data_IF_366756186206
#
_entry.id   IF_366756186206
#
_cell.length_a   1.000
_cell.length_b   1.000
_cell.length_c   1.000
_cell.angle_alpha   90.00
_cell.angle_beta   90.00
_cell.angle_gamma   90.00
#
_symmetry.space_group_name_H-M   'P 1'
#
loop_
_entity.id
_entity.type
_entity.pdbx_description
1 polymer ?
#
# COMPACT_ATOMS: atom_id res chain seq x y z
N UNK A 1 -8.10 4.87 -27.38
CA UNK A 1 -7.91 4.95 -25.65
C UNK A 1 -7.46 6.43 -25.72
N UNK A 2 -6.44 7.01 -26.06
CA UNK A 2 -5.67 8.16 -25.51
C UNK A 2 -6.19 9.78 -26.19
N UNK A 3 -7.08 9.52 -27.31
CA UNK A 3 -7.76 10.66 -28.12
C UNK A 3 -9.08 10.66 -28.13
N UNK A 4 -10.09 10.38 -27.18
CA UNK A 4 -10.98 9.75 -27.07
C UNK A 4 -11.50 9.98 -25.49
N UNK A 5 -13.08 10.51 -25.33
CA UNK A 5 -13.47 10.92 -24.29
C UNK A 5 -13.89 9.44 -23.37
N UNK A 6 -12.85 9.38 -22.06
CA UNK A 6 -13.01 8.45 -21.12
C UNK A 6 -14.24 8.89 -20.31
N UNK A 7 -15.30 8.03 -20.55
CA UNK A 7 -16.74 7.55 -20.47
C UNK A 7 -17.54 9.00 -20.35
N UNK A 8 -17.09 9.76 -21.47
CA UNK A 8 -17.81 11.10 -21.90
C UNK A 8 -16.66 12.07 -21.21
N UNK A 9 -15.99 11.98 -20.49
CA UNK A 9 -15.31 13.34 -19.81
C UNK A 9 -14.40 13.96 -21.12
N UNK A 10 -14.24 15.38 -20.93
CA UNK A 10 -13.33 16.16 -21.83
C UNK A 10 -12.27 15.63 -21.80
N UNK A 11 -11.76 15.66 -23.19
CA UNK A 11 -10.13 15.18 -23.13
C UNK A 11 -9.34 16.28 -23.48
N UNK A 12 -8.24 16.50 -22.80
CA UNK A 12 -7.54 17.59 -23.27
C UNK A 12 -6.76 17.50 -24.07
N UNK A 13 -6.41 18.23 -25.42
CA UNK A 13 -5.53 18.06 -26.39
C UNK A 13 -4.01 18.61 -25.64
N UNK A 14 -3.50 17.37 -25.00
CA UNK A 14 -2.69 17.57 -24.13
C UNK A 14 -0.95 17.52 -25.39
N UNK A 15 -1.16 17.36 -26.65
CA UNK A 15 -0.46 17.67 -27.79
C UNK A 15 0.09 19.48 -27.87
N UNK A 16 -0.98 20.06 -27.34
CA UNK A 16 -0.72 21.66 -27.48
C UNK A 16 -0.25 22.06 -26.15
N UNK A 17 0.74 23.01 -26.58
CA UNK A 17 1.85 23.23 -25.83
C UNK A 17 1.21 24.51 -24.56
N UNK A 18 0.05 24.99 -24.94
CA UNK A 18 -0.62 26.25 -23.52
C UNK A 18 -1.19 25.28 -22.83
N UNK A 19 -2.01 23.70 -23.37
CA UNK A 19 -2.63 23.17 -22.35
C UNK A 19 -1.58 22.28 -21.30
N UNK A 20 -0.34 21.94 -21.67
CA UNK A 20 0.92 21.48 -21.40
C UNK A 20 1.42 22.43 -20.03
N UNK A 21 1.18 23.90 -20.50
CA UNK A 21 2.08 25.06 -20.03
C UNK A 21 0.77 24.75 -18.42
N UNK A 22 -0.52 25.01 -19.09
CA UNK A 22 -1.55 25.09 -17.72
C UNK A 22 -1.34 24.33 -16.85
N UNK A 23 -1.15 23.10 -17.24
CA UNK A 23 -0.62 21.69 -16.21
C UNK A 23 0.38 22.30 -15.40
N UNK A 24 1.13 22.75 -15.68
CA UNK A 24 2.62 22.38 -15.40
C UNK A 24 2.77 24.00 -14.77
N UNK A 25 1.79 24.96 -15.24
CA UNK A 25 1.70 26.21 -13.98
C UNK A 25 0.97 25.57 -12.74
N UNK A 26 -0.08 24.70 -13.03
CA UNK A 26 -0.80 24.18 -11.98
C UNK A 26 0.01 22.89 -10.30
N UNK A 27 0.62 22.21 -11.04
CA UNK A 27 1.48 21.60 -10.62
C UNK A 27 3.01 22.28 -10.11
N UNK A 28 3.66 23.26 -10.74
CA UNK A 28 3.97 23.83 -10.13
C UNK A 28 3.97 24.71 -8.46
N UNK A 29 2.73 25.60 -8.82
CA UNK A 29 2.30 26.34 -7.76
C UNK A 29 2.01 25.08 -6.46
N UNK A 30 1.58 23.79 -7.14
CA UNK A 30 1.69 22.85 -5.64
C UNK A 30 2.90 22.47 -5.15
N UNK A 31 4.53 22.45 -6.07
CA UNK A 31 5.17 21.90 -5.77
C UNK A 31 5.80 23.54 -4.68
N UNK A 32 5.71 24.63 -5.41
CA UNK A 32 5.98 26.31 -4.42
C UNK A 32 4.75 25.71 -3.02
N UNK A 33 4.40 25.71 -2.90
CA UNK A 33 3.35 24.91 -1.62
C UNK A 33 3.76 23.97 -0.44
N UNK A 34 4.90 23.14 -1.27
CA UNK A 34 5.55 22.04 -0.45
C UNK A 34 5.17 20.70 -0.86
N UNK A 35 4.02 20.26 -1.69
CA UNK A 35 4.05 18.90 -2.09
C UNK A 35 4.98 18.06 -2.40
N UNK A 36 5.50 16.74 -2.28
CA UNK A 36 6.72 16.19 -2.39
C UNK A 36 6.62 15.51 -3.93
N UNK A 37 5.23 15.58 -4.50
CA UNK A 37 5.08 14.32 -5.84
C UNK A 37 3.72 14.19 -6.21
N UNK A 38 3.34 13.65 -7.64
CA UNK A 38 1.82 13.08 -7.77
C UNK A 38 1.28 11.88 -8.16
N UNK A 39 0.57 12.19 -7.76
CA UNK A 39 -0.52 11.18 -8.78
C UNK A 39 -0.93 11.33 -10.00
N UNK A 40 -0.59 10.49 -10.81
CA UNK A 40 -1.20 11.14 -12.43
C UNK A 40 -2.13 10.38 -12.61
N UNK A 41 -3.66 10.58 -12.37
CA UNK A 41 -4.97 9.97 -12.75
C UNK A 41 -4.90 9.50 -14.32
N UNK A 42 -6.16 8.67 -14.54
CA UNK A 42 -5.92 8.27 -16.11
C UNK A 42 -5.03 8.14 -17.12
N UNK A 43 -3.17 7.79 -16.29
CA UNK A 43 -1.84 7.96 -17.23
C UNK A 43 -2.07 7.23 -18.67
N UNK A 44 -2.44 6.35 -18.33
CA UNK A 44 -2.73 5.33 -19.86
C UNK A 44 -3.61 6.17 -20.88
N UNK A 45 -4.53 6.48 -20.21
CA UNK A 45 -5.44 7.71 -21.54
C UNK A 45 -4.49 8.85 -22.16
N UNK A 46 -3.17 9.34 -21.65
CA UNK A 46 -2.53 10.60 -22.22
C UNK A 46 -1.30 9.63 -22.80
N UNK A 47 -0.47 10.45 -23.77
CA UNK A 47 0.65 9.75 -24.21
C UNK A 47 1.99 10.28 -23.37
N UNK A 48 2.64 8.99 -23.64
CA UNK A 48 3.56 8.89 -22.85
C UNK A 48 4.59 10.19 -23.10
N UNK A 49 4.89 10.25 -24.22
CA UNK A 49 5.31 11.63 -24.92
C UNK A 49 4.92 13.39 -24.04
N UNK A 50 4.06 13.34 -24.51
CA UNK A 50 3.11 14.32 -23.54
C UNK A 50 2.93 14.69 -22.00
N UNK A 51 3.14 13.53 -21.12
CA UNK A 51 3.78 13.48 -20.15
C UNK A 51 4.66 13.72 -19.50
N UNK A 52 5.89 13.96 -20.32
CA UNK A 52 7.14 13.61 -20.29
C UNK A 52 7.52 15.36 -20.84
N UNK A 53 6.87 15.69 -21.52
CA UNK A 53 6.97 17.10 -21.91
C UNK A 53 6.44 17.96 -20.94
N UNK A 54 4.80 17.23 -20.21
CA UNK A 54 4.51 17.91 -18.91
C UNK A 54 5.53 17.67 -17.51
N UNK A 55 6.30 16.50 -17.43
CA UNK A 55 7.33 16.46 -16.53
C UNK A 55 8.29 17.36 -16.13
N UNK A 56 8.71 17.25 -17.82
CA UNK A 56 10.05 18.65 -17.94
C UNK A 56 10.03 19.69 -17.72
N UNK A 57 8.80 20.05 -17.56
CA UNK A 57 8.45 21.84 -16.83
C UNK A 57 8.36 22.03 -15.66
N UNK A 58 8.38 20.66 -14.78
CA UNK A 58 8.50 21.04 -13.49
C UNK A 58 9.69 21.03 -12.54
N UNK A 59 8.98 22.22 -11.39
CA UNK A 59 10.45 22.52 -10.77
C UNK A 59 10.98 21.64 -10.10
N UNK A 60 11.74 21.70 -9.12
CA UNK A 60 12.37 20.54 -8.23
C UNK A 60 11.59 21.43 -6.79
N UNK A 61 11.73 20.35 -5.99
CA UNK A 61 11.03 20.10 -4.41
C UNK A 61 11.70 21.60 -3.76
N UNK A 62 10.82 21.90 -2.82
CA UNK A 62 11.41 22.97 -2.24
C UNK A 62 12.72 22.69 -1.58
N UNK A 63 13.68 23.33 -1.50
CA UNK A 63 15.17 22.99 -1.20
C UNK A 63 14.91 22.63 0.76
N UNK A 64 14.78 23.79 1.05
CA UNK A 64 14.00 24.03 2.91
C UNK A 64 13.64 22.52 3.38
N UNK A 65 12.91 22.01 2.75
CA UNK A 65 12.04 20.82 3.20
C UNK A 65 13.01 19.36 2.75
N UNK A 66 13.00 19.89 1.32
CA UNK A 66 13.67 18.50 1.03
C UNK A 66 15.07 17.85 0.68
N UNK A 67 15.75 19.19 0.56
CA UNK A 67 17.22 19.47 0.16
C UNK A 67 17.41 19.97 -1.12
N UNK A 68 18.27 20.39 -1.81
CA UNK A 68 18.83 20.98 -3.25
C UNK A 68 18.72 19.78 -4.45
N UNK A 69 17.95 20.19 -5.72
CA UNK A 69 18.24 19.67 -6.77
C UNK A 69 16.86 17.75 -6.70
N UNK A 70 16.06 18.17 -6.03
CA UNK A 70 15.08 16.95 -5.58
C UNK A 70 13.54 17.40 -6.39
N UNK A 71 13.56 16.34 -7.35
CA UNK A 71 12.29 15.85 -8.12
C UNK A 71 11.47 15.43 -7.51
N UNK A 72 10.17 15.79 -7.97
CA UNK A 72 9.02 15.48 -7.64
C UNK A 72 8.51 14.01 -7.78
N UNK A 73 8.72 13.42 -6.62
CA UNK A 73 7.73 12.11 -6.81
C UNK A 73 6.38 11.61 -8.00
N UNK A 74 6.66 11.03 -8.76
CA UNK A 74 5.61 10.91 -10.31
C UNK A 74 5.49 9.54 -9.80
N UNK A 75 4.08 9.16 -9.67
CA UNK A 75 3.55 7.78 -9.73
C UNK A 75 2.14 8.14 -10.65
N UNK A 76 2.15 7.06 -11.93
CA UNK A 76 1.37 7.22 -13.27
C UNK A 76 -0.20 6.22 -12.99
N UNK A 77 -1.31 6.38 -13.07
CA UNK A 77 -1.92 5.40 -12.73
C UNK A 77 -2.25 4.74 -14.06
N UNK A 78 -1.74 3.93 -14.78
CA UNK A 78 -1.66 2.94 -15.95
C UNK A 78 -2.53 1.55 -15.26
N UNK A 79 -3.63 1.47 -15.85
CA UNK A 79 -4.10 0.15 -15.47
C UNK A 79 -3.80 -0.72 -16.78
N UNK A 80 -2.99 -1.53 -16.05
CA UNK A 80 -2.57 -2.94 -17.23
C UNK A 80 -2.31 -4.11 -16.30
N UNK A 81 -3.63 -4.66 -17.28
CA UNK A 81 -3.84 -6.39 -16.45
C UNK A 81 -3.49 -7.14 -17.16
N UNK A 82 -2.85 -7.00 -18.14
CA UNK A 82 -2.20 -7.55 -19.63
C UNK A 82 -3.29 -7.91 -20.46
N UNK A 83 -2.89 -8.23 -21.81
CA UNK A 83 -4.12 -8.68 -23.01
C UNK A 83 -4.76 -7.33 -23.85
N UNK A 84 -4.21 -6.42 -23.22
CA UNK A 84 -4.22 -5.21 -23.91
C UNK A 84 -3.31 -4.17 -24.67
N UNK A 85 -3.47 -3.11 -25.69
CA UNK A 85 -2.43 -3.15 -26.70
C UNK A 85 -1.33 -1.93 -25.98
N UNK A 86 -1.69 -1.02 -25.27
CA UNK A 86 -1.37 0.20 -23.95
C UNK A 86 -0.25 -0.73 -22.99
N UNK A 87 1.04 -0.78 -22.81
CA UNK A 87 2.12 -1.18 -21.97
C UNK A 87 2.36 -0.30 -20.71
N UNK A 88 2.24 -1.24 -19.41
CA UNK A 88 2.85 -0.27 -18.30
C UNK A 88 4.01 0.04 -18.77
N UNK A 89 5.01 -1.01 -19.59
CA UNK A 89 6.39 -0.54 -20.53
C UNK A 89 6.62 0.95 -20.55
N UNK A 90 5.69 1.61 -21.33
CA UNK A 90 5.63 2.56 -21.87
C UNK A 90 5.34 4.02 -21.29
N UNK A 91 5.38 3.72 -19.63
CA UNK A 91 5.14 4.74 -19.00
C UNK A 91 6.81 4.53 -17.57
N UNK A 92 7.32 3.88 -17.77
CA UNK A 92 8.11 3.77 -16.96
C UNK A 92 9.93 4.52 -17.35
N UNK A 93 10.83 5.15 -16.77
CA UNK A 93 11.74 5.72 -16.90
C UNK A 93 11.52 7.26 -16.50
N UNK A 94 10.29 8.07 -16.55
CA UNK A 94 9.70 9.27 -15.91
C UNK A 94 8.65 9.24 -14.95
N UNK A 95 8.66 8.03 -14.20
CA UNK A 95 8.07 8.03 -13.52
C UNK A 95 7.80 6.64 -12.90
N UNK A 96 7.14 6.21 -11.48
CA UNK A 96 6.44 4.74 -11.08
C UNK A 96 5.61 4.75 -11.99
N UNK A 97 4.64 3.43 -11.97
CA UNK A 97 3.33 3.36 -12.61
C UNK A 97 2.68 2.34 -11.41
N UNK A 98 1.09 2.61 -11.40
CA UNK A 98 0.40 1.49 -10.31
C UNK A 98 0.19 0.50 -11.13
N UNK A 99 0.98 -0.66 -9.90
CA UNK A 99 1.04 -2.33 -10.24
C UNK A 99 -0.49 -3.11 -9.71
N UNK A 100 -1.48 -3.03 -10.48
CA UNK A 100 -2.92 -3.35 -10.18
C UNK A 100 -2.70 -4.96 -10.37
N UNK A 101 -1.80 -5.20 -10.67
CA UNK A 101 -2.15 -6.83 -11.06
C UNK A 101 -1.36 -7.47 -9.62
N UNK A 102 -0.64 -6.45 -8.69
CA UNK A 102 -0.18 -6.84 -7.12
C UNK A 102 -1.38 -6.70 -6.36
N UNK A 103 -2.23 -6.18 -6.26
CA UNK A 103 -3.49 -6.23 -5.55
C UNK A 103 -4.47 -7.51 -6.05
N UNK A 104 -4.28 -7.60 -7.11
CA UNK A 104 -5.50 -8.61 -7.73
C UNK A 104 -4.73 -9.85 -7.01
N UNK A 105 -3.71 -10.31 -7.47
CA UNK A 105 -2.95 -11.44 -7.75
C UNK A 105 -2.96 -11.98 -5.93
N UNK A 106 -2.54 -11.06 -5.31
CA UNK A 106 -2.67 -11.02 -3.81
C UNK A 106 -3.91 -11.55 -3.33
N UNK A 107 -5.09 -10.87 -3.76
CA UNK A 107 -6.38 -10.87 -3.12
C UNK A 107 -6.83 -12.10 -3.40
N UNK A 108 -6.54 -12.81 -4.88
CA UNK A 108 -6.90 -14.22 -4.99
C UNK A 108 -6.25 -15.20 -4.81
N UNK A 109 -5.15 -14.87 -4.06
CA UNK A 109 -3.81 -15.99 -3.28
C UNK A 109 -4.53 -16.27 -1.53
N UNK A 110 -5.02 -14.89 -1.10
CA UNK A 110 -5.39 -15.27 -0.15
C UNK A 110 -6.59 -15.65 0.12
N UNK A 111 -7.34 -15.49 -0.76
CA UNK A 111 -9.14 -15.81 -0.78
C UNK A 111 -9.19 -17.09 -1.71
N UNK A 112 -7.63 -17.85 -1.97
CA UNK A 112 -8.03 -19.17 -2.36
C UNK A 112 -8.71 -19.44 -3.81
N UNK A 113 -8.67 -18.47 -4.14
CA UNK A 113 -9.71 -18.63 -5.60
C UNK A 113 -8.55 -19.54 -6.34
N UNK A 114 -9.19 -20.16 -7.11
CA UNK A 114 -8.49 -21.00 -8.70
C UNK A 114 -7.34 -21.71 -8.21
N UNK A 115 -7.16 -22.24 -7.06
CA UNK A 115 -6.65 -23.03 -6.43
C UNK A 115 -4.98 -22.21 -6.55
N UNK A 116 -5.18 -20.77 -6.60
CA UNK A 116 -3.86 -20.12 -5.97
C UNK A 116 -3.76 -20.78 -4.38
N UNK A 117 -2.37 -20.40 -3.65
CA UNK A 117 -2.09 -20.54 -2.85
C UNK A 117 -0.83 -19.75 -2.03
N UNK A 118 -0.64 -19.44 -0.69
CA UNK A 118 0.19 -18.63 -0.36
C UNK A 118 2.00 -19.32 -0.61
N UNK A 119 1.94 -20.87 -0.96
CA UNK A 119 3.25 -20.66 -0.98
C UNK A 119 3.98 -20.26 -2.68
N UNK A 120 3.10 -19.86 -3.74
CA UNK A 120 3.50 -19.64 -4.82
C UNK A 120 3.50 -17.55 -4.45
N UNK A 121 3.66 -17.52 -3.39
CA UNK A 121 4.47 -16.16 -3.19
C UNK A 121 5.65 -16.05 -3.16
N UNK A 122 6.57 -17.43 -3.37
CA UNK A 122 7.17 -17.29 -3.32
C UNK A 122 8.73 -16.25 -3.72
N UNK A 123 8.20 -16.21 -5.24
CA UNK A 123 8.70 -15.25 -6.08
C UNK A 123 7.54 -14.00 -6.41
N UNK A 124 7.10 -13.40 -5.70
CA UNK A 124 6.01 -12.31 -5.72
C UNK A 124 6.55 -11.24 -6.68
N UNK A 125 6.05 -10.78 -7.45
CA UNK A 125 6.73 -9.46 -8.24
C UNK A 125 7.15 -9.79 -9.23
N UNK A 126 8.27 -9.74 -9.86
CA UNK A 126 8.66 -9.63 -11.63
C UNK A 126 8.61 -11.19 -11.98
N UNK A 127 8.85 -11.66 -10.66
CA UNK A 127 8.66 -13.71 -11.14
C UNK A 127 6.93 -14.16 -11.47
N UNK A 128 6.18 -12.85 -11.30
CA UNK A 128 4.63 -12.98 -11.51
C UNK A 128 4.39 -12.01 -12.53
N UNK A 129 5.66 -11.56 -13.83
CA UNK A 129 5.42 -10.52 -14.85
C UNK A 129 4.99 -9.39 -14.76
N UNK A 130 5.06 -9.13 -13.13
CA UNK A 130 5.24 -7.37 -13.10
C UNK A 130 5.75 -6.71 -13.08
N UNK A 131 5.98 -5.88 -13.58
CA UNK A 131 6.95 -4.47 -13.54
C UNK A 131 8.42 -4.46 -12.70
N UNK A 132 9.16 -4.10 -13.11
CA UNK A 132 10.33 -4.15 -12.16
C UNK A 132 9.79 -3.57 -10.48
N UNK A 133 10.07 -3.40 -9.81
CA UNK A 133 9.93 -3.22 -8.40
C UNK A 133 10.33 -2.20 -8.18
N UNK A 134 11.33 -1.08 -9.17
CA UNK A 134 11.99 0.08 -9.09
C UNK A 134 10.76 1.11 -9.70
N UNK A 135 10.31 0.48 -10.50
CA UNK A 135 9.28 1.63 -11.18
C UNK A 135 7.93 1.09 -10.91
N UNK A 136 7.71 0.08 -9.82
CA UNK A 136 6.07 -0.29 -9.26
C UNK A 136 5.95 0.60 -7.81
N UNK A 137 4.37 1.26 -8.04
CA UNK A 137 3.71 1.25 -6.87
C UNK A 137 2.75 0.34 -6.80
N UNK A 138 2.71 0.12 -5.39
CA UNK A 138 1.76 -1.18 -5.25
C UNK A 138 0.70 -0.92 -3.82
N UNK A 139 -0.27 -1.97 -3.81
CA UNK A 139 -1.31 -1.53 -2.74
C UNK A 139 -2.14 -2.91 -2.95
N UNK A 140 -2.92 -3.18 -1.83
CA UNK A 140 -3.61 -4.49 -1.74
C UNK A 140 -5.31 -3.98 -2.74
N UNK A 141 -5.71 -2.39 -2.43
CA UNK A 141 -6.93 -1.82 -3.02
C UNK A 141 -6.15 -0.19 -3.41
N UNK A 142 -7.45 -0.11 -4.08
CA UNK A 142 -7.36 2.02 -4.11
C UNK A 142 -8.80 2.12 -3.78
N UNK A 143 -9.28 3.68 -3.65
CA UNK A 143 -10.64 4.37 -3.94
C UNK A 143 -11.62 3.53 -4.98
N UNK A 144 -11.07 3.33 -6.09
CA UNK A 144 -11.97 2.95 -7.33
C UNK A 144 -12.38 1.32 -7.00
N UNK A 145 -11.06 0.36 -6.94
CA UNK A 145 -11.57 -0.90 -6.61
C UNK A 145 -11.89 -1.69 -5.61
N UNK A 146 -11.96 -0.58 -4.39
CA UNK A 146 -12.42 -1.06 -2.81
C UNK A 146 -13.84 -1.13 -3.43
N UNK A 147 -14.57 -0.38 -4.49
CA UNK A 147 -15.89 -0.18 -4.70
C UNK A 147 -16.46 -1.02 -6.23
N UNK A 148 -15.39 -2.15 -6.21
CA UNK A 148 -15.48 -2.53 -7.55
C UNK A 148 -15.74 -1.59 -8.87
N UNK A 149 -15.48 -0.61 -9.07
CA UNK A 149 -14.85 0.14 -9.93
C UNK A 149 -13.16 -0.49 -10.54
N UNK A 150 -13.03 0.11 -12.04
CA UNK A 150 -11.57 -0.25 -12.62
C UNK A 150 -11.28 -2.26 -12.23
N UNK A 151 -9.78 -1.97 -11.55
CA UNK A 151 -9.35 -3.52 -11.97
C UNK A 151 -9.16 -4.42 -10.65
N UNK A 152 -9.78 -5.53 -11.07
CA UNK A 152 -9.69 -6.96 -9.76
C UNK A 152 -10.95 -7.38 -9.65
N UNK A 153 -12.04 -6.36 -9.88
CA UNK A 153 -13.23 -6.87 -9.19
C UNK A 153 -13.95 -7.32 -7.59
N UNK A 154 -14.78 -7.10 -7.47
CA UNK A 154 -15.25 -7.89 -5.66
C UNK A 154 -14.79 -8.75 -5.33
N UNK A 155 -14.75 -10.05 -6.86
CA UNK A 155 -14.01 -11.48 -6.36
C UNK A 155 -12.41 -11.47 -5.76
N UNK A 156 -11.60 -10.81 -6.39
CA UNK A 156 -10.61 -11.01 -6.77
C UNK A 156 -10.10 -9.81 -5.22
N UNK A 157 -10.08 -8.39 -5.47
CA UNK A 157 -9.59 -7.47 -4.30
C UNK A 157 -10.09 -7.37 -2.95
N UNK A 158 -9.42 -7.89 -2.02
CA UNK A 158 -9.56 -7.36 -0.21
C UNK A 158 -9.43 -5.50 -0.08
N UNK A 159 -10.60 -5.44 0.89
CA UNK A 159 -11.21 -4.48 1.50
C UNK A 159 -10.74 -4.56 2.63
N UNK A 160 -10.91 -3.11 3.69
CA UNK A 160 -11.15 -2.52 5.31
C UNK A 160 -13.11 -3.99 5.21
N UNK A 161 -13.79 -4.21 4.58
CA UNK A 161 -14.76 -4.62 4.52
C UNK A 161 -14.56 -6.41 5.19
N UNK A 162 -13.53 -6.89 4.70
CA UNK A 162 -13.10 -8.43 4.73
C UNK A 162 -11.57 -8.33 5.45
N UNK A 163 -12.03 -7.41 6.97
CA UNK A 163 -11.07 -6.99 7.85
C UNK A 163 -9.46 -8.22 7.45
N UNK A 164 -10.30 -9.27 8.35
CA UNK A 164 -9.29 -10.44 8.71
C UNK A 164 -7.98 -10.90 7.38
N UNK A 165 -8.73 -10.70 6.37
CA UNK A 165 -7.81 -11.26 5.20
C UNK A 165 -6.83 -10.48 4.52
N UNK A 166 -7.72 -8.51 4.78
CA UNK A 166 -7.06 -7.41 4.31
C UNK A 166 -5.86 -7.35 5.30
N UNK A 167 -6.01 -7.46 6.77
CA UNK A 167 -4.62 -7.62 7.17
C UNK A 167 -3.77 -8.34 7.39
N UNK A 168 -3.98 -9.37 6.77
CA UNK A 168 -2.93 -10.37 6.20
C UNK A 168 -1.94 -10.60 4.77
N UNK A 169 -3.51 -9.53 3.69
CA UNK A 169 -2.69 -9.01 2.83
C UNK A 169 -1.64 -7.74 2.93
N UNK A 170 -2.18 -7.08 3.14
CA UNK A 170 -1.15 -5.60 3.66
C UNK A 170 -0.23 -6.02 4.43
N UNK A 171 -0.11 -6.72 5.80
CA UNK A 171 1.30 -7.37 6.09
C UNK A 171 2.17 -8.27 5.81
N UNK A 172 1.74 -9.12 4.55
CA UNK A 172 2.50 -9.62 3.22
C UNK A 172 3.28 -8.14 2.77
N UNK A 173 2.16 -7.50 2.18
CA UNK A 173 2.41 -6.29 1.18
C UNK A 173 4.03 -5.86 1.91
N UNK A 174 3.67 -5.09 2.71
CA UNK A 174 4.77 -4.16 3.84
C UNK A 174 5.92 -4.94 3.89
N UNK A 175 5.71 -6.53 4.52
CA UNK A 175 6.90 -7.20 4.72
C UNK A 175 7.78 -7.79 3.62
N UNK A 176 7.22 -7.79 2.25
CA UNK A 176 7.44 -7.81 1.04
C UNK A 176 8.67 -7.21 0.71
N UNK A 177 9.63 -7.56 0.06
CA UNK A 177 10.95 -6.18 -0.37
C UNK A 177 10.41 -5.33 -2.27
N UNK A 178 8.99 -5.89 -2.62
CA UNK A 178 8.76 -5.76 -4.17
C UNK A 178 8.10 -4.29 -3.88
N UNK A 179 8.22 -3.66 -4.63
CA UNK A 179 7.75 -1.91 -5.40
C UNK A 179 7.68 -1.36 -4.09
N UNK A 180 6.83 0.18 -4.17
CA UNK A 180 6.82 1.08 -3.26
C UNK A 180 5.24 1.06 -2.93
N UNK A 181 5.03 0.22 -1.24
CA UNK A 181 3.44 0.17 -1.18
C UNK A 181 2.79 1.35 -0.38
N UNK A 182 1.52 1.61 -0.77
CA UNK A 182 0.82 2.53 -0.55
C UNK A 182 -0.40 1.59 0.62
N UNK A 183 -0.60 2.63 1.90
CA UNK A 183 -1.75 1.66 2.42
C UNK A 183 -3.08 2.77 2.43
N UNK A 184 -3.95 2.51 1.81
CA UNK A 184 -5.34 3.06 2.09
C UNK A 184 -6.03 2.97 3.29
N UNK A 185 -6.30 4.46 3.13
CA UNK A 185 -7.34 4.66 4.24
C UNK A 185 -9.10 5.22 3.89
N UNK A 186 -9.71 4.26 4.09
CA UNK A 186 -11.17 4.66 3.74
C UNK A 186 -12.14 5.17 4.94
N UNK A 187 -12.85 5.68 4.29
CA UNK A 187 -14.57 5.81 4.88
C UNK A 187 -15.42 5.07 4.58
N UNK A 188 -16.49 4.65 5.73
CA UNK A 188 -17.06 3.57 5.61
C UNK A 188 -18.74 4.31 4.36
N UNK A 189 -19.07 3.50 3.83
CA UNK A 189 -20.54 3.51 3.19
C UNK A 189 -21.60 2.76 3.40
N UNK A 190 -22.79 2.60 3.10
CA UNK A 190 -23.93 1.96 3.12
C UNK A 190 -23.63 1.00 1.80
N UNK A 191 -22.45 -0.45 1.43
CA UNK A 191 -22.55 -0.98 0.66
C UNK A 191 -23.90 -1.77 0.06
N UNK A 192 -24.48 -1.76 -0.66
CA UNK A 192 -25.36 -2.61 -1.30
C UNK A 192 -25.52 -3.08 -2.72
N UNK A 193 -24.87 -4.37 -2.56
CA UNK A 193 -25.00 -5.28 -3.51
C UNK A 193 -25.55 -6.01 -4.32
N UNK A 194 -25.91 -5.81 -5.76
CA UNK A 194 -27.59 -6.26 -6.43
C UNK A 194 -26.89 -6.47 -7.52
N UNK A 195 -26.70 -8.09 -7.58
CA UNK A 195 -26.41 -8.72 -9.26
C UNK A 195 -25.02 -8.18 -9.48
N UNK A 196 -23.95 -8.59 -8.27
CA UNK A 196 -22.51 -8.34 -8.60
C UNK A 196 -22.05 -7.22 -8.45
N UNK A 197 -22.71 -5.87 -8.49
CA UNK A 197 -22.30 -4.27 -8.39
C UNK A 197 -23.13 -3.82 -7.39
N UNK A 198 -21.90 -3.26 -6.69
CA UNK A 198 -22.46 -2.08 -5.12
C UNK A 198 -23.56 -0.89 -6.03
N UNK A 199 -25.15 -0.67 -5.75
CA UNK A 199 -25.99 0.05 -6.34
C UNK A 199 -25.43 1.94 -5.55
N UNK A 200 -24.62 2.02 -4.32
CA UNK A 200 -24.48 2.94 -3.83
C UNK A 200 -22.78 2.91 -3.66
N UNK A 201 -21.93 3.17 -4.60
CA UNK A 201 -20.56 2.69 -5.21
C UNK A 201 -20.28 4.32 -5.15
N UNK A 202 -21.44 5.01 -5.66
CA UNK A 202 -21.03 6.45 -5.90
C UNK A 202 -21.29 7.22 -4.29
N UNK A 203 -21.64 7.32 -3.49
CA UNK A 203 -21.62 7.43 -2.46
C UNK A 203 -20.14 8.52 -1.72
N UNK A 204 -20.61 9.41 -1.93
CA UNK A 204 -18.90 10.55 -1.18
C UNK A 204 -19.12 10.26 0.28
N UNK A 205 -17.51 11.22 0.80
CA UNK A 205 -17.25 10.91 1.92
C UNK A 205 -18.53 11.43 3.31
N UNK A 206 -18.26 11.20 4.47
CA UNK A 206 -18.87 11.32 5.74
C UNK A 206 -19.05 12.97 5.50
N UNK A 207 -20.57 13.25 5.52
CA UNK A 207 -20.82 15.13 5.36
C UNK A 207 -21.96 15.17 6.34
N UNK A 208 -22.00 16.76 7.00
CA UNK A 208 -22.54 17.08 7.91
C UNK A 208 -24.09 17.49 6.53
N UNK A 209 -25.21 17.76 7.41
CA UNK A 209 -26.57 18.09 6.59
C UNK A 209 -26.09 19.31 5.26
N UNK A 210 -25.43 19.93 5.35
CA UNK A 210 -24.94 20.80 4.36
C UNK A 210 -23.82 20.65 3.52
N UNK A 211 -23.26 19.01 3.58
CA UNK A 211 -22.33 18.74 2.77
C UNK A 211 -21.13 18.84 2.81
N UNK A 212 -20.51 19.50 3.86
CA UNK A 212 -18.86 19.45 4.49
C UNK A 212 -18.82 18.00 5.17
N UNK A 213 -17.21 18.05 4.50
CA UNK A 213 -17.18 16.92 4.67
C UNK A 213 -16.32 16.93 6.26
N UNK A 214 -17.15 15.99 7.27
CA UNK A 214 -16.96 15.35 8.19
C UNK A 214 -15.37 15.25 8.77
N UNK A 215 -14.76 16.09 10.10
CA UNK A 215 -13.26 16.18 10.67
C UNK A 215 -13.15 14.67 10.77
N UNK A 216 -11.99 14.22 10.91
CA UNK A 216 -11.97 13.13 11.03
C UNK A 216 -11.73 13.20 13.00
N UNK A 217 -12.88 11.97 13.48
CA UNK A 217 -12.62 12.04 15.13
C UNK A 217 -11.58 10.87 15.68
N UNK A 218 -10.61 10.98 16.09
CA UNK A 218 -10.03 10.16 16.93
C UNK A 218 -10.10 9.87 18.15
N UNK A 219 -10.48 8.68 18.32
CA UNK A 219 -11.00 7.72 19.82
C UNK A 219 -9.84 7.63 20.68
N UNK A 220 -10.07 7.36 21.67
CA UNK A 220 -8.79 7.04 22.90
C UNK A 220 -8.15 5.64 22.28
N UNK A 221 -8.61 4.94 21.69
CA UNK A 221 -8.04 3.39 21.19
C UNK A 221 -7.45 3.57 20.08
N UNK A 222 -7.44 4.50 19.58
CA UNK A 222 -6.47 5.32 18.23
C UNK A 222 -7.70 4.76 17.13
N UNK A 223 -8.60 4.41 17.26
CA UNK A 223 -9.49 4.43 16.19
C UNK A 223 -10.26 5.45 15.70
N UNK A 224 -11.03 5.69 14.47
CA UNK A 224 -11.50 6.79 14.19
C UNK A 224 -13.27 7.09 14.09
N UNK A 225 -13.53 7.58 14.29
CA UNK A 225 -15.34 8.11 14.38
C UNK A 225 -16.02 8.50 13.69
N UNK A 226 -16.98 8.93 13.53
CA UNK A 226 -17.63 9.85 11.89
C UNK A 226 -17.55 8.78 10.86
N UNK A 227 -17.85 7.97 10.68
CA UNK A 227 -17.44 7.01 9.26
C UNK A 227 -16.38 6.87 9.21
N UNK A 228 -14.80 6.92 9.89
CA UNK A 228 -13.90 7.16 8.95
C UNK A 228 -13.56 5.89 9.60
N UNK A 229 -12.77 5.05 8.50
CA UNK A 229 -12.28 3.62 8.68
C UNK A 229 -10.81 3.76 9.40
N UNK A 230 -10.24 4.36 8.99
CA UNK A 230 -8.55 4.61 9.15
C UNK A 230 -7.44 3.10 9.62
N UNK A 231 -7.61 2.43 8.27
CA UNK A 231 -7.16 1.10 8.51
C UNK A 231 -5.67 1.47 8.64
N UNK A 232 -5.29 2.59 8.27
CA UNK A 232 -3.83 3.11 8.78
C UNK A 232 -3.49 3.05 10.24
N UNK A 233 -4.69 3.36 10.92
CA UNK A 233 -4.13 3.29 12.60
C UNK A 233 -4.55 1.95 12.94
N UNK A 234 -5.15 0.67 12.46
CA UNK A 234 -5.28 -0.72 12.83
C UNK A 234 -3.65 -1.11 13.16
N UNK A 235 -3.71 -1.73 14.39
CA UNK A 235 -2.38 -1.90 14.97
C UNK A 235 -1.36 -3.23 13.91
N UNK A 236 -2.04 -3.96 13.21
CA UNK A 236 -1.88 -4.71 12.42
C UNK A 236 -0.86 -4.27 11.25
N UNK A 237 -1.56 -2.76 11.08
CA UNK A 237 -0.74 -2.57 10.04
C UNK A 237 -0.09 -1.06 9.96
N UNK A 238 -0.34 -0.43 10.94
CA UNK A 238 1.07 0.75 11.37
C UNK A 238 2.12 -0.61 11.92
N UNK A 239 1.69 -1.15 12.85
CA UNK A 239 2.80 -2.06 13.13
C UNK A 239 3.74 -2.63 12.02
N UNK A 240 3.04 -3.46 11.22
CA UNK A 240 3.70 -3.35 9.31
C UNK A 240 4.48 -2.00 9.06
N UNK A 241 3.98 -1.35 9.08
CA UNK A 241 4.54 -0.29 8.78
C UNK A 241 6.01 0.09 9.32
N UNK A 242 5.96 0.07 10.68
CA UNK A 242 7.41 0.15 11.47
C UNK A 242 7.77 -1.35 10.85
N UNK A 243 7.74 -2.54 10.81
CA UNK A 243 8.53 -3.47 10.02
C UNK A 243 9.01 -3.41 9.14
N UNK A 244 8.16 -2.71 8.02
CA UNK A 244 8.99 -2.39 6.69
C UNK A 244 9.71 -1.15 7.01
N UNK A 245 10.14 -0.24 8.06
CA UNK A 245 10.58 1.47 8.08
C UNK A 245 11.79 0.12 9.02
N UNK A 246 11.92 -0.62 9.69
CA UNK A 246 12.77 -1.50 10.37
C UNK A 246 13.85 -2.53 9.15
N UNK A 247 13.09 -3.66 8.70
CA UNK A 247 13.83 -4.08 7.77
C UNK A 247 14.61 -3.21 6.32
N UNK A 248 13.97 -2.08 6.26
CA UNK A 248 14.55 -1.22 4.94
C UNK A 248 14.28 -2.08 3.48
N UNK A 249 15.25 -2.81 3.35
CA UNK A 249 15.59 -3.12 1.50
C UNK A 249 16.24 -4.02 1.71
N UNK A 250 16.38 -5.16 2.75
CA UNK A 250 17.05 -6.25 2.91
C UNK A 250 16.29 -7.35 2.31
N UNK A 251 16.67 -8.36 1.38
CA UNK A 251 16.48 -9.58 0.95
C UNK A 251 15.46 -10.43 1.61
N UNK A 252 14.52 -11.03 0.88
CA UNK A 252 13.59 -11.73 1.07
C UNK A 252 14.79 -13.13 1.76
N UNK A 253 14.84 -13.83 2.81
CA UNK A 253 15.63 -14.93 3.20
C UNK A 253 15.12 -16.18 4.08
N UNK A 254 15.55 -17.78 4.58
CA UNK A 254 14.55 -17.97 5.35
C UNK A 254 12.85 -18.11 4.57
N UNK A 255 13.07 -18.62 3.76
CA UNK A 255 11.32 -18.82 2.85
C UNK A 255 11.01 -20.16 3.79
N UNK A 256 10.02 -20.60 4.00
CA UNK A 256 9.31 -21.56 4.57
C UNK A 256 8.19 -21.84 3.90
N UNK A 257 7.40 -22.80 3.35
CA UNK A 257 5.74 -23.15 3.06
C UNK A 257 5.48 -24.32 3.29
N UNK A 258 4.72 -24.76 3.51
CA UNK A 258 4.06 -26.34 4.29
C UNK A 258 3.57 -27.19 2.52
N UNK A 259 3.85 -26.50 1.73
CA UNK A 259 3.52 -26.75 0.31
C UNK A 259 2.19 -26.25 0.22
N UNK A 260 1.55 -25.46 0.75
CA UNK A 260 0.06 -24.97 0.77
C UNK A 260 0.03 -23.64 1.38
N UNK A 261 -0.84 -23.24 2.31
CA UNK A 261 -1.43 -21.92 2.86
C UNK A 261 -0.74 -21.68 3.99
N UNK A 262 0.76 -22.32 4.75
CA UNK A 262 1.58 -21.50 5.54
C UNK A 262 2.73 -21.17 4.93
N UNK A 263 3.01 -20.06 5.53
CA UNK A 263 4.16 -19.36 4.83
C UNK A 263 5.14 -18.63 6.00
N UNK A 264 6.19 -18.81 5.85
CA UNK A 264 6.80 -18.01 6.83
C UNK A 264 8.63 -17.03 5.83
N UNK A 265 9.18 -16.06 6.43
CA UNK A 265 9.99 -15.92 5.61
C UNK A 265 10.75 -14.60 6.74
N UNK A 266 11.77 -14.11 6.34
CA UNK A 266 12.89 -13.11 6.98
C UNK A 266 13.08 -12.45 6.33
N UNK A 267 13.48 -10.74 6.54
CA UNK A 267 13.69 -9.79 5.61
C UNK A 267 15.46 -9.77 6.28
N UNK A 268 16.22 -10.21 6.17
CA UNK A 268 17.43 -10.32 6.24
C UNK A 268 17.66 -10.38 7.75
N UNK A 269 18.26 -10.60 8.81
CA UNK A 269 18.43 -10.47 10.19
C UNK A 269 17.53 -9.61 10.82
N UNK A 270 16.90 -8.95 10.41
CA UNK A 270 16.13 -7.95 10.74
C UNK A 270 14.61 -7.91 11.45
N UNK A 271 13.68 -8.75 10.53
CA UNK A 271 12.32 -9.03 10.70
C UNK A 271 11.90 -10.44 10.23
N UNK A 272 10.99 -11.04 10.58
CA UNK A 272 10.13 -12.58 10.60
C UNK A 272 9.18 -12.50 10.37
N UNK A 273 8.33 -12.71 9.70
CA UNK A 273 6.89 -12.91 9.18
C UNK A 273 6.16 -14.50 9.28
N UNK A 274 5.65 -15.10 9.80
CA UNK A 274 4.74 -16.47 9.98
C UNK A 274 3.14 -15.73 9.23
N UNK A 275 2.53 -16.67 8.36
CA UNK A 275 0.96 -16.24 8.07
C UNK A 275 0.54 -17.71 7.63
N UNK A 276 -0.48 -17.99 8.71
CA UNK A 276 -1.44 -19.18 8.63
C UNK A 276 -2.81 -18.70 7.87
N UNK A 277 -3.16 -19.78 6.78
CA UNK A 277 -4.75 -19.35 5.91
C UNK A 277 -4.62 -20.55 5.97
N UNK A 278 -4.09 -21.57 6.72
CA UNK A 278 -4.91 -22.95 6.72
C UNK A 278 -6.30 -22.76 7.48
N UNK A 279 -7.22 -24.27 7.36
CA UNK A 279 -8.11 -24.83 8.85
C UNK A 279 -7.37 -25.43 9.80
N UNK A 280 -6.17 -25.36 9.91
CA UNK A 280 -5.30 -25.84 11.39
C UNK A 280 -4.25 -25.23 11.46
N UNK A 281 -3.51 -25.23 12.38
CA UNK A 281 -2.69 -24.55 13.30
C UNK A 281 -1.41 -24.74 12.26
N UNK A 282 -0.56 -24.14 12.85
CA UNK A 282 1.01 -24.01 11.58
C UNK A 282 1.80 -24.35 13.46
N UNK A 283 2.50 -25.66 13.39
CA UNK A 283 3.33 -25.31 14.74
C UNK A 283 4.94 -25.83 14.41
N UNK A 284 5.71 -24.97 14.19
CA UNK A 284 6.60 -25.43 13.37
C UNK A 284 8.10 -24.61 14.12
N UNK A 285 9.38 -25.45 14.47
CA UNK A 285 10.15 -25.08 14.70
C UNK A 285 10.78 -24.24 13.12
N UNK A 286 11.20 -23.28 13.17
CA UNK A 286 11.54 -22.13 11.79
C UNK A 286 12.61 -21.37 11.80
N UNK A 287 13.83 -21.01 10.98
CA UNK A 287 14.98 -20.50 10.99
C UNK A 287 14.30 -19.11 10.79
N UNK A 288 14.12 -18.46 11.85
CA UNK A 288 13.89 -17.02 11.27
C UNK A 288 14.91 -15.41 11.23
N UNK A 289 16.49 -16.10 11.05
CA UNK A 289 17.30 -15.15 10.79
C UNK A 289 17.82 -14.21 11.70
N UNK A 290 16.71 -14.12 12.73
CA UNK A 290 17.40 -12.98 13.87
C UNK A 290 18.07 -13.58 15.19
N UNK A 291 18.88 -12.52 15.85
CA UNK A 291 19.91 -12.26 16.79
C UNK A 291 18.72 -13.54 18.21
N UNK A 292 19.55 -14.12 19.16
CA UNK A 292 19.45 -14.57 19.88
C UNK A 292 18.20 -13.72 20.65
N UNK A 293 17.22 -13.68 21.76
CA UNK A 293 16.11 -12.96 22.10
C UNK A 293 14.80 -13.52 22.21
N UNK A 294 14.29 -12.53 23.08
CA UNK A 294 12.81 -12.35 23.35
C UNK A 294 11.83 -11.56 22.10
N UNK A 295 11.04 -11.51 21.47
CA UNK A 295 10.49 -10.62 20.42
C UNK A 295 8.99 -10.34 20.72
N UNK A 296 8.55 -9.65 21.02
CA UNK A 296 7.44 -8.67 20.88
C UNK A 296 6.23 -9.06 19.16
N UNK A 297 5.22 -10.16 18.92
CA UNK A 297 4.65 -10.25 18.16
C UNK A 297 4.16 -8.59 18.09
N UNK A 298 4.19 -8.10 16.82
CA UNK A 298 3.70 -7.16 16.82
C UNK A 298 1.63 -6.81 16.26
N UNK A 299 1.72 -7.94 15.31
CA UNK A 299 0.49 -8.35 15.20
C UNK A 299 -0.70 -8.68 16.37
N UNK A 300 -0.44 -8.64 17.63
CA UNK A 300 -1.11 -9.23 18.14
C UNK A 300 -1.17 -8.13 19.77
N UNK A 301 0.07 -7.69 19.71
CA UNK A 301 0.12 -6.40 20.58
C UNK A 301 1.18 -5.29 20.13
N UNK A 302 2.12 -5.10 21.08
CA UNK A 302 3.10 -4.22 21.55
C UNK A 302 4.04 -4.55 22.15
N UNK A 303 5.22 -4.06 21.88
CA UNK A 303 6.20 -3.54 23.56
C UNK A 303 6.18 -2.73 24.09
N UNK A 304 5.59 -2.84 25.45
CA UNK A 304 5.65 -1.94 26.70
C UNK A 304 6.95 -2.09 27.52
N UNK A 305 7.76 -1.01 27.43
CA UNK A 305 8.86 -1.85 28.17
C UNK A 305 9.66 -2.53 28.04
N UNK A 306 9.72 -3.46 28.61
CA UNK A 306 10.32 -4.81 28.84
C UNK A 306 9.46 -5.90 28.56
N UNK A 307 7.97 -5.74 28.12
CA UNK A 307 6.72 -7.03 28.31
C UNK A 307 6.49 -6.93 26.94
N UNK A 308 5.80 -7.95 26.80
CA UNK A 308 5.19 -8.02 25.61
C UNK A 308 3.79 -7.55 26.03
N UNK A 309 2.48 -6.69 25.01
CA UNK A 309 1.60 -6.34 25.33
C UNK A 309 0.64 -7.83 24.96
N UNK A 310 1.25 -8.59 23.92
CA UNK A 310 0.68 -9.49 23.22
C UNK A 310 1.71 -11.18 23.26
N UNK A 311 1.72 -11.43 22.24
CA UNK A 311 2.80 -13.18 22.00
C UNK A 311 3.85 -12.36 22.15
N UNK A 312 4.56 -13.58 22.48
CA UNK A 312 6.10 -13.38 22.59
C UNK A 312 6.77 -14.37 22.17
N UNK A 313 8.33 -14.09 21.05
CA UNK A 313 8.85 -15.32 20.45
C UNK A 313 10.12 -15.52 21.11
N UNK A 314 10.68 -16.39 21.78
CA UNK A 314 11.83 -16.81 21.82
C UNK A 314 12.66 -17.18 20.42
N UNK A 315 13.58 -16.65 20.10
CA UNK A 315 14.30 -17.01 19.04
C UNK A 315 15.83 -17.51 20.33
N UNK A 316 16.29 -18.61 19.56
CA UNK A 316 17.40 -19.37 20.46
C UNK A 316 18.50 -18.88 19.54
N UNK A 317 19.91 -19.29 20.15
CA UNK A 317 21.38 -19.20 19.75
C UNK A 317 21.52 -19.53 17.99
N UNK A 318 20.86 -20.57 17.57
CA UNK A 318 20.93 -21.19 16.47
C UNK A 318 20.25 -19.89 15.51
N UNK A 319 19.40 -19.04 15.93
CA UNK A 319 18.31 -18.42 15.06
C UNK A 319 17.20 -19.14 14.37
N UNK A 320 16.58 -20.39 15.56
CA UNK A 320 15.10 -20.71 15.42
C UNK A 320 14.89 -20.21 16.10
N UNK A 321 13.07 -19.79 16.11
CA UNK A 321 12.16 -20.20 16.68
C UNK A 321 10.93 -21.34 17.18
N UNK A 322 10.10 -21.54 17.98
CA UNK A 322 9.30 -22.22 17.68
C UNK A 322 8.12 -21.66 17.36
N UNK A 323 7.19 -21.45 16.14
CA UNK A 323 6.06 -20.87 15.48
C UNK A 323 5.13 -21.48 15.25
N UNK A 324 4.72 -20.99 16.51
CA UNK A 324 2.64 -21.55 16.32
C UNK A 324 1.78 -20.35 16.06
N UNK A 325 1.08 -20.51 14.97
CA UNK A 325 -0.31 -19.89 14.40
C UNK A 325 -1.40 -20.53 14.40
N UNK A 326 -2.25 -20.23 15.24
CA UNK A 326 -3.38 -21.06 15.20
C UNK A 326 -4.39 -20.38 14.13
N UNK A 327 -4.83 -20.93 13.69
CA UNK A 327 -6.19 -20.53 12.34
C UNK A 327 -7.20 -20.21 12.83
N UNK A 328 -7.81 -20.06 14.33
CA UNK A 328 -8.85 -19.70 14.82
C UNK A 328 -8.28 -18.18 15.28
N UNK A 329 -6.82 -17.44 15.40
CA UNK A 329 -7.14 -16.08 16.15
C UNK A 329 -7.45 -15.24 15.22
N UNK A 330 -7.92 -13.83 15.56
CA UNK A 330 -7.92 -12.79 15.12
C UNK A 330 -7.44 -12.61 14.22
N UNK A 331 -6.12 -13.02 14.20
CA UNK A 331 -5.03 -12.44 12.93
C UNK A 331 -4.29 -13.38 12.82
N UNK A 332 -4.04 -14.77 11.74
CA UNK A 332 -3.67 -16.06 12.14
C UNK A 332 -2.27 -15.81 11.18
N UNK A 333 -1.29 -14.50 11.91
CA UNK A 333 -0.13 -14.17 11.46
C UNK A 333 0.64 -13.78 12.50
N UNK A 334 2.09 -13.90 12.34
CA UNK A 334 2.62 -13.28 13.48
C UNK A 334 3.63 -12.39 12.97
N UNK A 335 4.37 -11.44 13.14
CA UNK A 335 5.41 -10.57 12.49
C UNK A 335 6.15 -10.16 13.89
N UNK A 336 7.67 -10.62 13.87
CA UNK A 336 8.66 -9.90 15.20
C UNK A 336 9.90 -9.45 14.29
N UNK A 337 10.58 -8.32 14.65
CA UNK A 337 11.56 -7.11 14.29
C UNK A 337 12.22 -6.98 15.33
N UNK A 338 13.69 -7.25 14.88
CA UNK A 338 14.58 -6.05 15.44
C UNK A 338 14.15 -4.75 16.15
N UNK A 339 14.72 -4.06 17.31
CA UNK A 339 14.05 -3.04 17.88
C UNK A 339 15.15 -1.83 17.25
N UNK A 340 14.83 -0.56 16.22
CA UNK A 340 15.43 0.16 16.10
C UNK A 340 15.85 0.92 17.42
N UNK A 341 17.31 0.72 17.88
CA UNK A 341 18.05 1.69 18.93
C UNK A 341 17.92 2.96 18.24
N UNK A 342 16.53 4.13 17.97
CA UNK A 342 16.04 5.49 17.44
C UNK A 342 17.18 6.32 18.46
N UNK A 343 18.44 5.91 18.01
CA UNK A 343 18.79 7.71 18.63
C UNK A 343 17.78 8.41 18.12
N UNK A 344 16.72 9.43 18.62
CA UNK A 344 16.68 10.47 18.88
C UNK A 344 17.57 11.20 18.74
N UNK A 345 18.19 11.57 17.85
CA UNK A 345 19.11 13.08 17.92
C UNK A 345 17.65 13.92 17.92
N UNK A 346 17.26 14.51 19.14
CA UNK A 346 16.69 15.70 19.19
C UNK A 346 17.55 17.05 18.54
N UNK A 347 17.53 17.13 17.23
CA UNK A 347 17.63 18.26 16.70
C UNK A 347 16.26 19.01 17.25
N UNK A 348 16.19 20.32 18.34
CA UNK A 348 15.90 20.78 18.56
C UNK A 348 16.22 22.05 17.32
N UNK A 349 14.96 21.95 16.11
CA UNK A 349 14.79 23.06 15.27
C UNK A 349 13.28 23.50 15.65
N UNK A 350 13.45 24.62 17.20
CA UNK A 350 12.25 25.35 16.62
C UNK A 350 11.51 25.83 15.55
N UNK A 351 10.05 25.38 15.66
CA UNK A 351 9.12 26.11 15.13
C UNK A 351 9.43 26.39 13.26
N UNK A 352 8.94 25.45 12.90
CA UNK A 352 7.85 26.20 11.96
C UNK A 352 7.16 24.65 11.06
N UNK A 353 5.92 24.48 10.71
CA UNK A 353 5.03 23.67 9.79
C UNK A 353 5.62 23.26 8.87
N UNK A 354 5.71 21.93 8.64
CA UNK A 354 4.96 21.20 7.12
C UNK A 354 4.94 19.63 7.59
N UNK A 355 3.74 19.45 7.58
CA UNK A 355 3.39 17.96 6.84
C UNK A 355 3.43 17.70 5.55
N UNK A 356 4.15 17.28 5.33
CA UNK A 356 4.24 16.60 3.82
C UNK A 356 3.30 15.77 3.78
N UNK A 357 2.25 16.36 2.78
CA UNK A 357 1.42 15.53 2.03
C UNK A 357 1.64 15.07 0.64
N UNK A 358 1.19 14.08 0.42
CA UNK A 358 0.91 13.36 -0.73
C UNK A 358 -0.06 13.79 -1.15
N UNK A 359 -0.28 14.86 -2.08
CA UNK A 359 -1.84 14.79 -2.60
C UNK A 359 -2.36 14.06 -3.48
N UNK A 360 -3.45 13.49 -3.50
CA UNK A 360 -4.29 12.71 -4.37
C UNK A 360 -4.99 13.24 -5.21
N UNK A 361 -4.77 13.38 -6.43
CA UNK A 361 -5.48 14.49 -7.34
C UNK A 361 -6.08 13.06 -7.82
N UNK A 362 -7.39 13.41 -7.17
CA UNK A 362 -8.84 12.83 -7.30
C UNK A 362 -9.84 13.77 -8.53
N UNK A 363 -9.98 13.34 -9.45
CA UNK A 363 -10.43 13.72 -10.74
C UNK A 363 -12.60 14.49 -10.15
N UNK A 364 -12.85 15.61 -9.37
CA UNK A 364 -14.42 15.68 -9.19
C UNK A 364 -14.66 15.46 -10.08
N UNK A 365 -15.79 14.85 -10.49
CA UNK A 365 -16.50 14.75 -11.67
C UNK A 365 -17.67 15.84 -11.51
N UNK A 366 -18.05 16.53 -13.11
CA UNK A 366 -19.45 17.85 -12.39
C UNK A 366 -20.69 16.84 -12.22
N UNK A 367 -21.25 17.67 -11.58
CA UNK A 367 -22.66 16.83 -10.85
C UNK A 367 -23.39 16.04 -11.27
#
# INVERSE_FOLDING_TARGET
>A
VRNCRLSGLADLDLGQEYVRNKIAEYMNKLIEIGVAGFRVDAAKHMWPADLQAIYGRLNNLNEVAFGSGKKPLIYQEVIDLGGEAIKSDEYVGFGRITEFRFGMNLGNVIRKNNNQKLKYLRNFGEGWAFQSGNNALTFVDNHDNQRGHGAGGYGSILTHRQSRMYKMAVAFMLAWPYGLPRVMSSFSWPEHIVNGKDINDWIGPPHDENYNIKSVKRNSDLTCGDGWVCEHRWRQIFSMVKFRNVVGFDGVANWWDNDNNQIAFSRGNKGFIAINNEDHQLNQSLQTGLPQGTYCDVISGNKDGNRCTGRSIQVGGDGRAQIQVDNSWEDPMIAIHIEVISFFIYLEVCHAVSRCLIFILERLGPH
#
